data_IF_602066484074
#
_entry.id   IF_602066484074
#
_cell.length_a   1.000
_cell.length_b   1.000
_cell.length_c   1.000
_cell.angle_alpha   90.00
_cell.angle_beta   90.00
_cell.angle_gamma   90.00
#
_symmetry.space_group_name_H-M   'P 1'
#
loop_
_entity.id
_entity.type
_entity.pdbx_description
1 polymer ?
#
# COMPACT_ATOMS: atom_id res chain seq x y z
N UNK A 1 12.58 -36.15 26.40
CA UNK A 1 12.63 -34.67 26.86
C UNK A 1 13.40 -33.78 26.25
N UNK A 2 13.34 -33.19 24.69
CA UNK A 2 13.67 -32.26 24.08
C UNK A 2 14.06 -31.02 24.40
N UNK A 3 14.68 -30.38 25.33
CA UNK A 3 15.60 -29.04 25.22
C UNK A 3 15.92 -28.33 24.02
N UNK A 4 14.95 -27.75 23.48
CA UNK A 4 15.20 -26.90 22.97
C UNK A 4 15.79 -25.58 22.69
N UNK A 5 16.93 -25.79 22.80
CA UNK A 5 17.79 -24.65 22.54
C UNK A 5 17.58 -23.43 22.30
N UNK A 6 17.36 -21.80 23.06
CA UNK A 6 17.05 -20.62 22.62
C UNK A 6 17.63 -20.19 21.49
N UNK A 7 18.73 -20.58 21.11
CA UNK A 7 19.28 -20.10 19.50
C UNK A 7 18.36 -21.01 18.20
N UNK A 8 18.15 -22.22 18.74
CA UNK A 8 17.36 -22.90 17.62
C UNK A 8 15.88 -22.39 17.43
N UNK A 9 15.12 -21.88 18.02
CA UNK A 9 13.84 -21.03 18.39
C UNK A 9 13.97 -19.53 17.71
N UNK A 10 15.22 -19.21 17.88
CA UNK A 10 15.72 -17.74 17.37
C UNK A 10 15.80 -17.57 16.08
N UNK A 11 16.65 -19.17 15.48
CA UNK A 11 16.71 -19.45 14.14
C UNK A 11 15.26 -19.49 13.35
N UNK A 12 14.51 -20.38 13.60
CA UNK A 12 13.00 -21.00 13.28
C UNK A 12 11.88 -19.07 13.07
N UNK A 13 12.63 -18.76 14.54
CA UNK A 13 11.55 -17.27 13.62
C UNK A 13 12.05 -16.78 13.03
N UNK A 14 13.42 -16.17 12.83
CA UNK A 14 13.68 -15.71 11.05
C UNK A 14 13.66 -15.84 10.25
N UNK A 15 13.68 -17.26 10.38
CA UNK A 15 13.24 -17.93 9.09
C UNK A 15 11.89 -17.70 9.04
N UNK A 16 11.04 -18.15 9.53
CA UNK A 16 9.55 -18.13 9.50
C UNK A 16 9.13 -16.78 8.86
N UNK A 17 9.92 -15.53 9.72
CA UNK A 17 9.56 -14.22 9.16
C UNK A 17 9.85 -13.88 8.05
N UNK A 18 11.32 -14.51 7.66
CA UNK A 18 11.78 -13.87 5.80
C UNK A 18 10.98 -14.92 5.31
N UNK A 19 10.23 -15.93 5.42
CA UNK A 19 9.32 -16.87 4.44
C UNK A 19 8.02 -15.73 4.24
N UNK A 20 7.54 -15.47 5.12
CA UNK A 20 6.12 -14.92 5.62
C UNK A 20 6.33 -13.49 4.67
N UNK A 21 7.93 -12.28 4.55
CA UNK A 21 8.17 -11.76 3.88
C UNK A 21 8.30 -11.84 2.57
N UNK A 22 8.64 -13.07 1.65
CA UNK A 22 9.37 -13.36 0.83
C UNK A 22 8.01 -13.81 -0.22
N UNK A 23 6.94 -14.37 0.57
CA UNK A 23 5.16 -14.36 0.09
C UNK A 23 4.64 -13.37 -0.65
N UNK A 24 5.81 -11.84 -0.15
CA UNK A 24 5.47 -10.56 -0.86
C UNK A 24 6.04 -10.52 -2.16
N UNK A 25 5.39 -9.98 -3.05
CA UNK A 25 6.60 -8.82 -4.08
C UNK A 25 7.00 -7.95 -3.60
N UNK A 26 8.29 -8.01 -4.42
CA UNK A 26 9.62 -6.78 -3.93
C UNK A 26 8.92 -5.42 -3.75
N UNK A 27 8.26 -5.29 -4.44
CA UNK A 27 7.79 -3.84 -4.60
C UNK A 27 6.25 -4.19 -4.03
N UNK A 28 5.15 -5.11 -3.86
CA UNK A 28 4.44 -4.90 -2.44
C UNK A 28 4.85 -4.71 -1.05
N UNK A 29 6.47 -5.02 -0.55
CA UNK A 29 6.85 -4.73 0.50
C UNK A 29 6.97 -4.05 0.70
N UNK A 30 7.52 -2.76 -0.21
CA UNK A 30 8.32 -1.51 0.04
C UNK A 30 6.87 -0.82 0.55
N UNK A 31 5.76 -0.59 0.26
CA UNK A 31 4.31 -0.06 0.02
C UNK A 31 4.05 -0.44 1.26
N UNK A 32 4.13 -1.67 1.84
CA UNK A 32 3.68 -2.07 3.07
C UNK A 32 4.81 -1.71 4.30
N UNK A 33 6.05 -1.81 4.17
CA UNK A 33 7.32 -1.04 5.18
C UNK A 33 7.29 0.62 4.73
N UNK A 34 6.92 1.08 4.21
CA UNK A 34 6.51 2.69 3.85
C UNK A 34 5.19 2.85 4.63
N UNK A 35 3.97 2.33 4.66
CA UNK A 35 3.03 2.69 5.59
C UNK A 35 3.12 2.10 6.97
N UNK A 36 4.07 1.12 7.55
CA UNK A 36 4.38 1.07 8.72
C UNK A 36 5.17 1.96 9.20
N UNK A 37 6.51 2.76 8.30
CA UNK A 37 7.01 3.79 9.00
C UNK A 37 6.17 5.19 8.96
N UNK A 38 5.13 5.03 8.60
CA UNK A 38 4.10 6.38 8.52
C UNK A 38 3.51 6.39 9.75
N UNK A 39 2.76 4.92 10.11
CA UNK A 39 2.43 4.61 11.38
C UNK A 39 3.34 4.90 12.73
N UNK A 40 4.32 4.53 11.98
CA UNK A 40 5.84 4.45 13.24
C UNK A 40 5.65 6.28 13.71
N UNK A 41 5.95 6.95 12.72
CA UNK A 41 6.28 8.57 12.96
C UNK A 41 4.87 9.00 13.24
N UNK A 42 3.77 8.64 12.68
CA UNK A 42 2.24 9.04 13.85
C UNK A 42 2.43 8.61 15.17
N UNK A 43 3.18 7.56 15.18
CA UNK A 43 2.87 7.22 16.76
C UNK A 43 3.90 8.29 17.63
N UNK A 44 5.11 8.59 16.88
CA UNK A 44 6.48 9.40 17.18
C UNK A 44 5.50 10.72 17.80
N UNK A 45 4.87 11.34 17.10
CA UNK A 45 4.08 12.85 17.19
C UNK A 45 3.06 12.67 17.90
N UNK A 46 1.89 12.02 17.84
CA UNK A 46 0.76 11.37 18.64
C UNK A 46 1.11 10.47 20.01
N UNK A 47 0.91 10.87 21.01
CA UNK A 47 1.18 10.29 22.52
C UNK A 47 0.79 9.29 22.15
N UNK A 48 -0.17 8.10 21.48
CA UNK A 48 -0.29 6.88 21.53
C UNK A 48 0.75 5.97 21.61
N UNK A 49 0.86 5.20 23.06
CA UNK A 49 1.42 4.58 23.51
C UNK A 49 0.97 3.28 22.57
N UNK A 50 2.04 2.00 23.00
CA UNK A 50 1.93 0.96 22.21
C UNK A 50 1.19 0.00 21.47
N UNK A 51 0.63 -0.64 20.91
CA UNK A 51 -0.35 -1.00 20.33
C UNK A 51 -1.16 -2.49 21.29
N UNK A 52 -1.98 -1.55 21.67
CA UNK A 52 -3.02 -2.48 22.65
C UNK A 52 -3.10 -3.73 22.25
N UNK A 53 -3.35 -4.19 23.73
CA UNK A 53 -2.88 -5.66 23.98
C UNK A 53 -3.98 -6.71 22.78
N UNK A 54 -3.86 -7.68 22.93
CA UNK A 54 -4.02 -8.80 21.93
C UNK A 54 -5.89 -8.95 22.27
N UNK A 55 -6.38 -8.87 23.02
CA UNK A 55 -7.80 -8.99 23.82
C UNK A 55 -7.98 -7.51 23.31
N UNK A 56 -7.60 -6.12 23.38
CA UNK A 56 -8.85 -5.03 23.43
C UNK A 56 -8.91 -4.74 21.90
N UNK A 57 -9.63 -5.67 20.91
CA UNK A 57 -10.15 -5.39 19.49
C UNK A 57 -10.49 -3.90 19.45
N UNK A 58 -11.02 -3.20 20.36
CA UNK A 58 -11.63 -2.04 20.09
C UNK A 58 -10.54 -1.24 20.17
N UNK A 59 -9.69 -0.77 21.03
CA UNK A 59 -8.71 0.31 21.01
C UNK A 59 -7.63 -0.22 19.56
N UNK A 60 -7.49 -1.65 19.23
CA UNK A 60 -6.61 -1.78 18.04
C UNK A 60 -7.39 -1.15 16.52
N UNK A 61 -8.55 -1.10 16.50
CA UNK A 61 -9.52 -0.50 15.67
C UNK A 61 -9.30 0.60 15.58
N UNK A 62 -9.76 1.45 16.69
CA UNK A 62 -9.30 2.59 16.75
C UNK A 62 -8.34 3.38 16.62
N UNK A 63 -7.20 2.97 17.17
CA UNK A 63 -5.72 3.34 16.68
C UNK A 63 -5.36 2.95 14.92
N UNK A 64 -6.33 2.13 14.06
CA UNK A 64 -5.96 2.01 12.67
C UNK A 64 -6.71 3.08 12.30
N UNK A 65 -7.72 3.84 12.45
CA UNK A 65 -8.96 4.23 11.98
C UNK A 65 -7.88 6.04 12.54
N UNK A 66 -8.10 6.15 13.13
CA UNK A 66 -7.02 7.49 13.75
C UNK A 66 -5.84 7.58 13.22
N UNK A 67 -5.13 6.94 12.83
CA UNK A 67 -4.03 6.60 11.72
C UNK A 67 -4.46 6.62 10.34
N UNK A 68 -5.37 6.42 10.00
CA UNK A 68 -6.05 6.49 8.59
C UNK A 68 -6.49 7.98 8.51
N UNK A 69 -7.29 8.45 9.63
CA UNK A 69 -7.68 10.09 9.41
C UNK A 69 -6.90 11.16 9.48
N UNK A 70 -5.58 10.55 10.28
CA UNK A 70 -4.62 11.68 10.70
C UNK A 70 -3.44 11.88 9.17
N UNK A 71 -3.61 10.61 8.53
CA UNK A 71 -2.61 10.30 7.14
C UNK A 71 -3.60 10.83 5.93
N UNK A 72 -5.17 10.73 6.08
CA UNK A 72 -6.13 11.70 5.69
C UNK A 72 -5.68 13.20 5.66
N UNK A 73 -5.86 13.89 7.05
CA UNK A 73 -5.68 15.22 6.76
C UNK A 73 -4.60 15.13 6.53
N UNK A 74 -3.34 14.86 6.65
CA UNK A 74 -1.92 15.51 6.20
C UNK A 74 -1.78 15.57 5.31
N UNK A 75 -2.74 15.03 4.05
CA UNK A 75 -2.35 15.11 2.43
C UNK A 75 -2.98 16.23 1.46
N UNK A 76 -3.59 17.17 2.03
CA UNK A 76 -4.10 18.05 1.77
C UNK A 76 -5.48 17.70 0.74
N UNK A 77 -6.12 18.73 0.35
CA UNK A 77 -7.31 18.41 -0.60
C UNK A 77 -7.27 18.47 -1.55
N UNK A 78 -6.17 18.28 -2.80
CA UNK A 78 -6.58 18.42 -4.06
C UNK A 78 -5.88 17.42 -4.52
N UNK A 79 -5.90 15.81 -3.98
CA UNK A 79 -5.80 14.94 -4.75
C UNK A 79 -6.92 14.08 -4.37
N UNK A 80 -7.18 13.59 -5.81
CA UNK A 80 -8.49 12.88 -6.01
C UNK A 80 -7.91 11.35 -6.18
N UNK A 81 -6.73 10.81 -5.46
CA UNK A 81 -5.92 9.60 -5.21
C UNK A 81 -5.91 9.71 -3.92
N UNK A 82 -6.50 10.65 -3.10
CA UNK A 82 -6.54 10.57 -1.21
C UNK A 82 -7.00 8.95 -0.59
N UNK A 83 -8.22 9.34 -1.00
CA UNK A 83 -9.30 7.96 -0.27
C UNK A 83 -8.56 6.57 -0.51
N UNK A 84 -8.37 6.10 -1.77
CA UNK A 84 -8.20 4.55 -1.92
C UNK A 84 -6.61 4.24 -1.48
N UNK A 85 -5.66 5.23 -1.57
CA UNK A 85 -4.50 5.37 -1.03
C UNK A 85 -4.50 4.85 0.18
N UNK A 86 -5.51 5.65 1.27
CA UNK A 86 -5.29 5.73 2.83
C UNK A 86 -6.24 4.38 2.88
N UNK A 87 -6.96 4.41 2.65
CA UNK A 87 -7.97 2.99 3.26
C UNK A 87 -6.94 1.69 2.79
N UNK A 88 -5.72 1.57 2.24
CA UNK A 88 -5.14 0.67 2.09
C UNK A 88 -4.28 0.37 3.33
N UNK A 89 -3.52 1.93 3.92
CA UNK A 89 -2.64 1.97 4.46
C UNK A 89 -2.88 0.95 6.08
N UNK A 90 -4.08 1.25 6.51
CA UNK A 90 -4.43 0.31 8.15
C UNK A 90 -4.49 -1.53 7.23
N UNK A 91 -4.86 -1.28 6.25
CA UNK A 91 -4.39 -3.15 5.94
C UNK A 91 -2.93 -3.27 5.80
N UNK A 92 -2.10 -2.37 5.43
CA UNK A 92 -0.29 -2.60 5.36
C UNK A 92 -0.27 -2.81 6.64
N UNK A 93 -0.66 -2.01 7.68
CA UNK A 93 -0.38 -1.48 8.80
C UNK A 93 -0.50 -2.85 9.68
N UNK A 94 -1.97 -3.83 9.30
CA UNK A 94 -2.25 -4.72 10.22
C UNK A 94 -1.29 -6.01 9.73
N UNK A 95 -1.00 -6.23 8.36
CA UNK A 95 0.28 -7.03 8.25
C UNK A 95 1.37 -6.74 8.91
N UNK A 96 1.97 -5.61 8.34
CA UNK A 96 2.98 -5.75 9.15
C UNK A 96 3.14 -6.12 11.12
N UNK A 97 1.80 -5.55 11.73
CA UNK A 97 1.58 -5.45 13.01
C UNK A 97 1.37 -7.35 12.99
N UNK A 98 0.63 -8.11 11.99
CA UNK A 98 0.63 -9.57 12.55
C UNK A 98 2.11 -10.31 12.36
N UNK A 99 2.91 -9.47 11.67
CA UNK A 99 4.64 -10.75 11.83
C UNK A 99 5.45 -10.17 12.59
N UNK A 100 5.20 -9.07 13.19
CA UNK A 100 5.71 -8.57 14.99
C UNK A 100 5.22 -8.85 15.94
N UNK A 101 4.39 -8.97 16.31
CA UNK A 101 3.44 -9.48 17.24
C UNK A 101 2.45 -10.72 17.34
N UNK A 102 2.47 -11.62 16.17
CA UNK A 102 1.92 -12.41 16.02
C UNK A 102 0.18 -12.81 15.97
N UNK A 103 -0.48 -11.19 15.92
CA UNK A 103 -1.98 -11.37 15.50
C UNK A 103 -2.03 -10.08 14.94
N UNK A 104 -3.40 -10.23 13.81
CA UNK A 104 -4.15 -9.47 12.87
C UNK A 104 -4.71 -8.72 14.04
N UNK A 105 -4.71 -7.00 14.42
CA UNK A 105 -5.48 -6.23 14.16
C UNK A 105 -7.26 -6.07 13.50
N UNK A 106 -8.10 -5.94 14.25
CA UNK A 106 -9.30 -6.14 13.03
C UNK A 106 -9.53 -4.98 13.17
N UNK A 107 -10.32 -4.31 12.20
CA UNK A 107 -11.50 -2.82 11.69
C UNK A 107 -12.81 -3.54 12.10
N UNK A 108 -13.51 -2.46 13.53
CA UNK A 108 -14.75 -3.00 13.36
C UNK A 108 -15.49 -1.94 12.95
N UNK A 109 -16.57 -2.88 12.12
CA UNK A 109 -17.66 -1.82 11.65
C UNK A 109 -18.09 -0.53 12.38
N UNK A 110 -18.14 -0.30 13.36
CA UNK A 110 -18.26 1.10 13.77
C UNK A 110 -17.15 1.86 13.25
N UNK A 111 -16.11 1.26 13.20
CA UNK A 111 -14.35 1.89 12.95
C UNK A 111 -14.78 2.44 11.17
N UNK A 112 -15.14 1.31 10.66
CA UNK A 112 -15.03 1.58 9.21
C UNK A 112 -16.47 2.94 8.65
N UNK A 113 -17.31 2.98 9.63
CA UNK A 113 -18.28 4.01 9.29
C UNK A 113 -17.17 5.73 9.61
N UNK A 114 -15.75 5.37 9.72
CA UNK A 114 -15.33 6.93 9.44
C UNK A 114 -14.56 6.59 8.31
N UNK A 115 -13.94 5.30 7.73
CA UNK A 115 -13.39 5.47 5.97
C UNK A 115 -14.59 5.93 5.36
N UNK A 116 -15.83 5.24 5.72
CA UNK A 116 -16.86 5.77 4.93
C UNK A 116 -17.66 7.23 4.37
N UNK A 117 -17.67 7.99 5.44
CA UNK A 117 -17.55 9.09 5.59
C UNK A 117 -16.09 10.11 4.92
N UNK A 118 -15.04 9.32 4.91
CA UNK A 118 -14.17 10.00 4.67
C UNK A 118 -14.56 9.75 2.93
N UNK A 119 -14.36 9.17 2.61
CA UNK A 119 -15.16 8.39 0.91
C UNK A 119 -16.37 8.97 0.23
N UNK A 120 -17.40 9.53 1.10
CA UNK A 120 -18.00 10.70 1.16
C UNK A 120 -17.58 11.82 0.93
N UNK A 121 -17.00 12.13 1.58
CA UNK A 121 -16.16 14.25 1.67
C UNK A 121 -14.99 14.18 0.40
N UNK A 122 -14.70 12.74 0.00
CA UNK A 122 -13.23 13.27 -0.59
C UNK A 122 -13.78 13.31 -2.15
N UNK A 123 -13.20 14.23 -2.93
CA UNK A 123 -13.53 14.14 -4.36
C UNK A 123 -14.03 13.26 -5.01
N UNK A 124 -14.56 12.68 -6.14
CA UNK A 124 -14.95 11.71 -7.37
C UNK A 124 -13.63 11.54 -7.70
N UNK A 125 -13.06 10.32 -8.03
CA UNK A 125 -11.92 9.83 -8.52
C UNK A 125 -11.92 11.09 -10.15
N UNK A 126 -10.85 11.38 -10.33
CA UNK A 126 -10.50 11.53 -11.59
C UNK A 126 -9.99 10.60 -12.85
N UNK A 127 -11.60 10.12 -13.55
CA UNK A 127 -11.57 9.31 -14.53
C UNK A 127 -10.15 9.58 -15.37
N UNK A 128 -9.18 8.55 -15.80
CA UNK A 128 -8.48 8.71 -16.95
C UNK A 128 -9.52 8.74 -17.59
N UNK A 129 -9.66 8.95 -18.94
CA UNK A 129 -10.04 8.69 -20.53
C UNK A 129 -8.69 7.63 -21.25
N UNK A 130 -9.73 6.80 -21.59
CA UNK A 130 -9.00 5.73 -22.43
C UNK A 130 -8.31 6.47 -23.48
N UNK A 131 -6.78 6.01 -23.56
CA UNK A 131 -5.92 6.07 -24.58
C UNK A 131 -6.66 6.23 -25.89
N UNK A 132 -7.01 6.98 -26.82
CA UNK A 132 -7.52 6.33 -28.08
C UNK A 132 -6.20 6.46 -29.31
N UNK A 133 -6.59 5.42 -30.56
CA UNK A 133 -5.86 5.02 -31.38
C UNK A 133 -5.09 6.59 -32.15
N UNK A 134 -6.01 7.94 -32.23
CA UNK A 134 -5.49 8.82 -33.01
C UNK A 134 -4.62 9.41 -31.81
N UNK A 135 -4.58 9.23 -30.46
CA UNK A 135 -3.61 9.85 -29.35
C UNK A 135 -1.99 9.28 -29.96
N UNK A 136 -2.53 7.80 -29.70
CA UNK A 136 -1.27 6.90 -30.11
C UNK A 136 -0.08 7.09 -31.57
N UNK A 137 -1.35 7.72 -32.46
CA UNK A 137 -0.55 7.94 -34.26
C UNK A 137 0.20 9.45 -33.97
N UNK A 138 -0.73 10.22 -33.37
CA UNK A 138 -0.02 11.47 -33.10
C UNK A 138 1.42 11.19 -32.46
N UNK A 139 1.62 10.57 -31.06
CA UNK A 139 2.81 10.09 -30.64
C UNK A 139 3.75 9.45 -31.61
N UNK A 140 3.22 8.39 -32.22
CA UNK A 140 4.18 7.90 -33.06
C UNK A 140 4.87 8.78 -34.36
N UNK A 141 3.63 9.65 -34.97
CA UNK A 141 4.38 10.65 -35.68
C UNK A 141 5.57 11.65 -35.25
N UNK A 142 5.61 12.04 -33.88
CA UNK A 142 6.08 12.81 -32.89
C UNK A 142 7.83 12.27 -32.98
N UNK A 143 7.72 11.10 -33.04
CA UNK A 143 9.06 10.53 -33.11
C UNK A 143 10.03 10.04 -34.01
N UNK A 144 11.18 10.89 -33.78
CA UNK A 144 12.00 10.15 -35.00
C UNK A 144 13.02 8.79 -35.21
N UNK A 145 12.47 8.38 -36.22
CA UNK A 145 12.38 6.77 -36.14
C UNK A 145 13.76 6.17 -36.81
N UNK A 146 14.90 7.41 -36.88
CA UNK A 146 16.13 7.15 -36.83
C UNK A 146 16.81 6.50 -35.82
N UNK A 147 16.38 6.94 -34.62
CA UNK A 147 16.65 7.15 -33.12
C UNK A 147 16.05 5.83 -32.96
N UNK A 148 17.34 4.93 -32.41
CA UNK A 148 16.93 3.16 -31.85
C UNK A 148 16.20 3.56 -30.56
N UNK A 149 16.07 4.77 -29.90
CA UNK A 149 15.42 4.75 -28.07
C UNK A 149 13.89 5.07 -28.98
N UNK A 150 13.64 5.91 -29.66
CA UNK A 150 12.51 6.32 -30.38
C UNK A 150 11.94 5.02 -30.87
N UNK A 151 12.57 4.37 -31.49
CA UNK A 151 11.92 2.83 -32.37
C UNK A 151 11.70 1.72 -31.48
N UNK A 152 12.22 2.11 -30.62
CA UNK A 152 11.84 1.02 -28.90
C UNK A 152 10.36 1.36 -27.96
N UNK A 153 10.55 2.78 -28.06
CA UNK A 153 9.38 3.78 -27.73
C UNK A 153 8.32 3.23 -28.33
N UNK A 154 8.10 3.93 -29.54
CA UNK A 154 6.86 3.18 -30.28
C UNK A 154 6.79 1.65 -30.02
N UNK A 155 7.54 0.97 -30.78
CA UNK A 155 7.31 -0.64 -30.32
C UNK A 155 6.33 -1.12 -28.95
N UNK A 156 7.27 -0.16 -28.20
CA UNK A 156 6.12 -0.48 -26.82
C UNK A 156 5.38 0.19 -26.68
N UNK A 157 4.40 1.00 -27.19
CA UNK A 157 3.48 1.97 -27.02
C UNK A 157 2.79 1.41 -27.75
N UNK A 158 2.80 0.75 -28.94
CA UNK A 158 1.88 0.33 -29.86
C UNK A 158 1.36 -1.50 -28.87
N UNK A 159 1.81 -2.20 -28.55
CA UNK A 159 2.22 -3.22 -28.39
C UNK A 159 1.22 -3.04 -26.74
N UNK A 160 1.75 -1.90 -26.01
CA UNK A 160 1.22 -1.53 -24.17
C UNK A 160 -0.46 -1.17 -25.16
N UNK A 161 -0.49 -0.53 -26.17
CA UNK A 161 -1.95 -0.15 -26.27
C UNK A 161 -2.78 -1.38 -27.10
N UNK A 162 -2.38 -2.30 -28.27
CA UNK A 162 -3.09 -3.78 -28.60
C UNK A 162 -3.46 -4.07 -27.56
N UNK A 163 -2.42 -4.87 -26.46
CA UNK A 163 -2.23 -6.10 -25.70
C UNK A 163 -2.62 -5.72 -24.08
N UNK A 164 -3.07 -4.30 -24.08
CA UNK A 164 -3.14 -3.48 -22.60
C UNK A 164 -1.95 -4.18 -21.87
N UNK A 165 -0.50 -4.08 -22.30
CA UNK A 165 0.10 -4.52 -21.35
C UNK A 165 0.89 -3.63 -19.96
N UNK A 166 1.45 -4.18 -19.05
CA UNK A 166 1.76 -3.10 -17.97
C UNK A 166 3.16 -2.90 -18.34
N UNK A 167 3.58 -1.75 -18.08
CA UNK A 167 4.95 -1.53 -18.37
C UNK A 167 5.88 -2.44 -17.45
N UNK A 168 5.49 -3.63 -16.84
CA UNK A 168 6.59 -4.51 -16.10
C UNK A 168 6.20 -5.96 -16.76
N UNK A 169 5.64 -6.03 -17.87
CA UNK A 169 5.40 -7.33 -19.09
C UNK A 169 6.36 -7.00 -19.85
#
# INVERSE_FOLDING_TARGET
MFCQSPTFSKNLHRQLTELQWTSLAKSTRKVYLGAWRQRCGYRACSNVLIWPDAYNTYNQSLQLVMFAVSTWQENGEDDTRRFDTVRTKPSHVRWCHQLGAGFRANLLPEHELALHGMRQISPPRRERGAVTITMLEVSIRATDMCSTQHRVFCGGAVMGFFFCLRGSE
#
